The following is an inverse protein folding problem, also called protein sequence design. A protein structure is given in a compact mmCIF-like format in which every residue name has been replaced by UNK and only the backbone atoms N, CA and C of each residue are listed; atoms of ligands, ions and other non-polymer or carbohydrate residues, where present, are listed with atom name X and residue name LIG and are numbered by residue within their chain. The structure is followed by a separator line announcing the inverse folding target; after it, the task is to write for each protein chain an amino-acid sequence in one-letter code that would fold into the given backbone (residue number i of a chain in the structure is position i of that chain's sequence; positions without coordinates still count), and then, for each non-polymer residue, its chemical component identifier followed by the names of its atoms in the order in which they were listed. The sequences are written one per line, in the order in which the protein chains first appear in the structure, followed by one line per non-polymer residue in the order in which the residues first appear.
data_IF_338169042139
#
_entry.id   IF_338169042139
#
_cell.length_a   1.000
_cell.length_b   1.000
_cell.length_c   1.000
_cell.angle_alpha   90.00
_cell.angle_beta   90.00
_cell.angle_gamma   90.00
#
_symmetry.space_group_name_H-M   'P 1'
#
loop_
_entity.id
_entity.type
_entity.pdbx_description
1 polymer ?
#
# COMPACT_ATOMS: atom_id res chain seq x y z
N UNK A 1 -8.20 61.02 3.17
CA UNK A 1 -9.01 60.59 4.24
C UNK A 1 -7.91 59.68 5.07
N UNK A 2 -7.18 60.15 6.12
CA UNK A 2 -6.05 59.45 6.57
C UNK A 2 -6.46 58.55 7.80
N UNK A 3 -6.79 57.54 8.34
CA UNK A 3 -6.69 57.33 9.77
C UNK A 3 -5.94 56.28 10.52
N UNK A 4 -5.52 57.37 11.73
CA UNK A 4 -4.43 57.54 12.66
C UNK A 4 -4.44 56.18 12.64
N UNK A 5 -3.37 55.22 13.40
CA UNK A 5 -3.43 54.34 14.40
C UNK A 5 -2.62 54.90 15.43
N UNK A 6 -3.85 54.89 16.38
CA UNK A 6 -3.36 54.57 17.91
C UNK A 6 -2.46 54.24 18.39
N UNK A 7 -1.49 54.33 19.14
CA UNK A 7 -0.35 53.80 20.06
C UNK A 7 -1.25 53.28 21.49
N UNK A 8 -1.27 52.08 21.52
CA UNK A 8 -1.07 51.89 23.27
C UNK A 8 -0.17 51.84 23.90
N UNK A 9 -0.31 52.61 25.06
CA UNK A 9 0.63 52.62 25.94
C UNK A 9 1.51 51.56 26.78
N UNK A 10 2.71 51.81 27.11
CA UNK A 10 3.05 50.33 28.13
C UNK A 10 2.92 50.78 29.08
N UNK A 11 2.66 49.59 29.99
CA UNK A 11 2.12 49.77 31.45
C UNK A 11 3.38 48.87 31.82
N UNK A 12 5.00 49.63 32.41
CA UNK A 12 6.23 50.06 33.14
C UNK A 12 4.76 49.64 34.58
N UNK A 13 5.48 48.98 35.75
CA UNK A 13 4.98 48.41 37.16
C UNK A 13 4.35 47.34 37.69
N UNK A 14 5.61 46.38 37.49
CA UNK A 14 4.90 45.49 38.71
C UNK A 14 6.11 45.07 39.39
N UNK A 15 6.67 46.36 40.77
CA UNK A 15 7.76 45.52 41.88
C UNK A 15 6.66 44.40 42.34
N UNK A 16 7.29 43.80 42.87
CA UNK A 16 7.19 43.12 43.96
C UNK A 16 6.35 42.58 44.62
N UNK A 17 5.98 41.18 44.65
CA UNK A 17 5.38 40.42 46.08
C UNK A 17 6.07 38.78 46.23
N UNK A 18 7.18 38.75 47.27
CA UNK A 18 7.70 38.05 47.40
C UNK A 18 6.55 37.13 47.83
N UNK A 19 6.53 35.74 47.26
CA UNK A 19 6.06 34.80 47.53
C UNK A 19 6.24 33.55 48.24
N UNK A 20 5.51 32.82 49.36
CA UNK A 20 6.09 32.43 50.43
C UNK A 20 7.04 31.12 49.77
N UNK A 21 8.28 30.95 50.04
CA UNK A 21 8.91 29.62 50.42
C UNK A 21 8.25 28.28 50.56
N UNK A 22 8.57 27.83 49.26
CA UNK A 22 7.81 26.47 49.02
C UNK A 22 8.79 25.26 49.92
N UNK A 23 8.40 24.74 50.80
CA UNK A 23 8.71 23.51 51.74
C UNK A 23 9.49 22.68 51.13
N UNK A 24 10.32 22.38 50.39
CA UNK A 24 10.99 21.00 49.72
C UNK A 24 10.34 19.90 50.62
N UNK A 25 9.32 19.67 51.10
CA UNK A 25 8.79 18.40 51.52
C UNK A 25 9.29 16.82 50.35
N UNK A 26 10.61 16.25 50.43
CA UNK A 26 10.80 15.21 49.74
C UNK A 26 9.63 14.32 50.19
N UNK A 27 9.00 13.92 48.72
CA UNK A 27 7.90 12.88 48.96
C UNK A 27 8.41 11.50 48.94
N UNK A 28 8.72 10.82 49.68
CA UNK A 28 9.10 9.39 49.74
C UNK A 28 8.11 8.73 48.67
N UNK A 29 9.27 8.16 47.63
CA UNK A 29 8.84 7.33 46.59
C UNK A 29 8.70 6.14 46.75
N UNK A 30 7.08 5.68 47.24
CA UNK A 30 6.35 4.26 47.67
C UNK A 30 7.05 3.17 46.47
N UNK A 31 7.71 2.16 46.83
CA UNK A 31 8.09 1.25 45.91
C UNK A 31 6.92 0.65 45.02
N UNK A 32 7.68 0.63 43.88
CA UNK A 32 7.01 0.26 42.69
C UNK A 32 6.75 -0.98 42.98
N UNK A 33 4.99 -1.38 42.78
CA UNK A 33 4.45 -2.88 43.28
C UNK A 33 5.00 -3.64 41.66
N UNK A 34 6.17 -4.36 41.78
CA UNK A 34 6.10 -5.17 40.54
C UNK A 34 5.40 -5.96 40.13
N UNK A 35 4.39 -5.73 39.10
CA UNK A 35 3.00 -6.39 38.80
C UNK A 35 4.04 -7.30 38.19
N UNK A 36 4.07 -8.71 38.50
CA UNK A 36 4.35 -9.63 37.78
C UNK A 36 3.14 -9.78 36.60
N UNK A 37 3.39 -9.17 35.38
CA UNK A 37 2.26 -9.29 34.43
C UNK A 37 2.54 -11.01 33.91
N UNK A 38 1.63 -11.93 34.46
CA UNK A 38 1.71 -13.67 33.50
C UNK A 38 1.86 -13.17 32.15
N UNK A 39 2.90 -13.32 30.87
CA UNK A 39 2.68 -13.50 29.88
C UNK A 39 1.40 -14.32 29.81
N UNK A 40 0.15 -14.14 28.86
CA UNK A 40 -0.38 -14.95 28.38
C UNK A 40 -0.17 -15.48 27.12
N UNK A 41 -0.18 -16.98 27.37
CA UNK A 41 0.38 -17.95 26.21
C UNK A 41 -0.57 -17.17 25.33
N UNK A 42 0.11 -16.75 24.11
CA UNK A 42 -0.78 -16.29 22.90
C UNK A 42 -1.23 -18.16 22.47
N UNK A 43 -2.37 -18.43 22.87
CA UNK A 43 -3.20 -19.43 21.50
C UNK A 43 -2.87 -19.31 20.09
N UNK A 44 -2.52 -19.41 19.61
CA UNK A 44 -1.98 -19.51 18.50
C UNK A 44 -3.51 -19.87 17.27
N UNK A 45 -3.92 -19.11 17.36
CA UNK A 45 -5.50 -19.71 16.57
C UNK A 45 -4.49 -19.46 14.87
N UNK A 46 -5.33 -21.01 14.01
CA UNK A 46 -5.39 -20.67 12.83
C UNK A 46 -6.09 -19.92 12.30
N UNK A 47 -5.97 -18.42 12.18
CA UNK A 47 -6.46 -17.36 11.52
C UNK A 47 -6.53 -17.65 9.62
N UNK A 48 -7.41 -18.15 8.66
CA UNK A 48 -7.18 -17.94 7.36
C UNK A 48 -7.60 -17.06 7.19
N UNK A 49 -7.41 -16.17 5.63
CA UNK A 49 -7.65 -15.36 4.93
C UNK A 49 -8.86 -15.61 4.68
N UNK A 50 -9.93 -14.68 4.43
CA UNK A 50 -11.98 -15.07 4.43
C UNK A 50 -12.06 -16.55 5.00
N UNK A 51 -11.31 -17.16 6.17
CA UNK A 51 -12.16 -18.29 6.78
C UNK A 51 -11.46 -19.41 5.68
N UNK A 52 -10.57 -19.23 4.89
CA UNK A 52 -10.32 -19.96 3.54
C UNK A 52 -9.14 -20.33 3.03
N UNK A 53 -8.88 -19.28 3.04
CA UNK A 53 -7.19 -19.98 2.64
C UNK A 53 -5.90 -19.27 3.68
N UNK A 54 -4.75 -19.84 3.52
CA UNK A 54 -3.54 -19.53 4.44
C UNK A 54 -2.79 -18.58 3.78
N UNK A 55 -2.39 -18.00 4.57
CA UNK A 55 -1.28 -16.50 4.20
C UNK A 55 -0.33 -16.88 4.63
N UNK A 56 0.52 -18.14 5.22
CA UNK A 56 2.13 -18.78 5.38
C UNK A 56 2.44 -19.16 4.05
N UNK A 57 2.40 -18.19 3.28
CA UNK A 57 3.51 -18.31 2.26
C UNK A 57 4.77 -17.73 2.27
N UNK A 58 6.12 -18.36 1.70
CA UNK A 58 6.96 -17.83 1.14
C UNK A 58 7.20 -16.99 0.83
N UNK A 59 8.00 -15.85 0.33
CA UNK A 59 8.06 -14.59 -0.67
C UNK A 59 9.99 -15.23 -0.90
N UNK A 60 9.83 -15.06 -2.37
CA UNK A 60 11.43 -15.93 -2.78
C UNK A 60 11.91 -14.13 -3.11
N UNK A 61 11.53 -13.33 -3.60
CA UNK A 61 12.52 -12.16 -3.94
C UNK A 61 12.80 -11.86 -1.84
N UNK A 62 13.95 -12.13 -2.28
CA UNK A 62 14.57 -11.17 -0.94
C UNK A 62 14.39 -9.88 -0.90
N UNK A 63 14.38 -8.91 -2.06
CA UNK A 63 14.30 -7.52 -1.93
C UNK A 63 12.64 -7.56 -1.48
N UNK A 64 11.47 -8.37 -1.85
CA UNK A 64 10.12 -7.96 -1.33
C UNK A 64 9.78 -8.41 -0.57
N UNK A 65 10.99 -9.13 0.32
CA UNK A 65 9.95 -10.02 1.35
C UNK A 65 9.71 -9.38 2.75
N UNK A 66 10.27 -8.20 2.63
CA UNK A 66 9.81 -6.80 4.00
C UNK A 66 9.04 -6.01 3.53
N UNK A 67 8.41 -5.87 2.36
CA UNK A 67 7.39 -5.07 1.65
C UNK A 67 6.34 -5.92 1.72
N UNK A 68 5.99 -7.24 1.39
CA UNK A 68 4.88 -7.88 1.23
C UNK A 68 4.45 -8.40 2.63
N UNK A 69 3.17 -7.67 3.26
CA UNK A 69 3.23 -8.74 4.57
C UNK A 69 1.53 -9.25 4.26
N UNK A 70 2.16 -10.42 4.70
CA UNK A 70 1.15 -11.57 4.75
C UNK A 70 0.58 -12.45 6.00
N UNK A 71 0.70 -11.61 6.99
CA UNK A 71 0.30 -11.48 8.60
C UNK A 71 -1.43 -11.98 8.49
N UNK A 72 -1.68 -13.38 9.16
CA UNK A 72 -3.03 -14.25 8.82
C UNK A 72 -3.73 -12.92 9.81
N UNK A 73 -4.67 -13.26 8.90
CA UNK A 73 -6.23 -12.10 8.62
C UNK A 73 -7.32 -12.45 8.25
N UNK A 74 -8.36 -12.51 9.35
CA UNK A 74 -9.78 -13.10 8.73
C UNK A 74 -10.30 -12.27 7.48
N UNK A 75 -10.12 -10.76 8.03
CA UNK A 75 -10.56 -9.62 7.10
C UNK A 75 -9.46 -8.80 6.51
N UNK A 76 -8.81 -8.80 5.56
CA UNK A 76 -7.64 -7.85 5.26
C UNK A 76 -8.00 -6.02 5.11
N UNK A 77 -8.43 -5.81 6.50
CA UNK A 77 -8.53 -4.37 6.51
C UNK A 77 -7.90 -3.86 8.36
N UNK A 78 -7.45 -2.26 7.43
CA UNK A 78 -6.44 -1.89 8.86
C UNK A 78 -7.20 -0.99 8.98
N UNK A 79 -8.30 -0.34 8.67
CA UNK A 79 -9.15 0.76 8.98
C UNK A 79 -8.20 1.95 9.03
N UNK A 80 -7.19 2.32 8.04
CA UNK A 80 -6.62 3.44 8.33
C UNK A 80 -5.40 3.53 9.44
N UNK A 81 -5.12 2.28 10.36
CA UNK A 81 -3.82 2.49 11.21
C UNK A 81 -2.58 2.77 10.72
N UNK A 82 -2.36 2.30 9.40
CA UNK A 82 -1.07 2.91 9.06
C UNK A 82 -1.30 3.94 7.80
N UNK A 83 -1.50 4.90 7.82
CA UNK A 83 -1.70 6.62 7.42
C UNK A 83 -0.42 7.02 7.41
N UNK A 84 0.39 6.38 8.41
CA UNK A 84 1.99 7.09 9.02
C UNK A 84 2.97 6.70 7.36
N UNK A 85 4.31 7.41 7.52
CA UNK A 85 4.95 7.53 5.91
C UNK A 85 5.55 6.07 6.13
N UNK A 86 5.53 5.36 5.08
CA UNK A 86 6.47 3.96 5.24
C UNK A 86 5.14 2.71 5.94
N UNK A 87 4.60 3.04 6.22
CA UNK A 87 3.10 2.28 6.71
C UNK A 87 2.81 1.12 6.04
N UNK A 88 2.71 1.65 4.69
CA UNK A 88 1.89 0.76 3.61
C UNK A 88 2.59 -0.23 3.82
N UNK A 89 3.75 -1.29 4.09
CA UNK A 89 4.36 -1.85 3.91
C UNK A 89 3.69 -3.07 4.88
N UNK A 90 3.19 -2.33 6.29
CA UNK A 90 2.92 -3.26 7.24
C UNK A 90 1.21 -3.81 6.99
N UNK A 91 0.32 -3.24 5.77
CA UNK A 91 -0.90 -3.29 5.22
C UNK A 91 -0.51 -5.17 4.97
N UNK A 92 -1.56 -5.95 4.72
CA UNK A 92 -1.86 -7.04 4.15
C UNK A 92 -1.77 -6.75 2.33
N UNK A 93 -1.37 -7.42 1.46
CA UNK A 93 -0.76 -7.60 0.28
C UNK A 93 -2.50 -7.51 -0.44
N UNK A 94 -3.28 -8.10 -0.24
CA UNK A 94 -5.10 -8.18 -0.26
C UNK A 94 -5.81 -6.75 -0.21
N UNK A 95 -5.57 -6.37 1.15
CA UNK A 95 -6.08 -4.53 1.44
C UNK A 95 -4.78 -3.83 0.45
N UNK A 96 -3.54 -4.17 0.07
CA UNK A 96 -3.27 -3.04 -1.24
C UNK A 96 -4.17 -3.43 -2.20
N UNK A 97 -3.87 -4.23 -3.28
CA UNK A 97 -4.50 -4.69 -3.93
C UNK A 97 -5.99 -4.44 -4.50
N UNK A 98 -6.74 -4.33 -2.86
CA UNK A 98 -8.02 -3.51 -2.80
C UNK A 98 -8.45 -2.12 -2.91
N UNK A 99 -7.34 -1.31 -1.92
CA UNK A 99 -7.24 0.11 -2.43
C UNK A 99 -6.89 0.14 -3.84
N UNK A 100 -5.91 -0.27 -4.47
CA UNK A 100 -5.41 -0.11 -5.94
C UNK A 100 -6.45 -0.30 -6.63
N UNK A 101 -7.40 -1.49 -6.75
CA UNK A 101 -8.80 -1.28 -7.88
C UNK A 101 -9.95 -0.19 -7.17
N UNK A 102 -9.41 0.33 -6.37
CA UNK A 102 -10.89 1.62 -5.63
C UNK A 102 -10.31 2.46 -6.65
N UNK A 103 -9.66 2.64 -7.62
CA UNK A 103 -8.95 3.91 -8.43
C UNK A 103 -8.18 3.36 -9.38
N UNK A 104 -8.97 1.79 -9.89
CA UNK A 104 -8.62 1.02 -10.94
C UNK A 104 -8.54 2.38 -12.69
N UNK A 105 -9.29 2.73 -12.82
CA UNK A 105 -9.91 3.81 -13.95
C UNK A 105 -8.55 4.73 -13.97
N UNK A 106 -8.06 4.69 -12.97
CA UNK A 106 -6.81 6.10 -13.28
C UNK A 106 -5.52 5.57 -13.85
N UNK A 107 -5.39 6.16 -15.39
CA UNK A 107 -4.27 5.68 -16.20
C UNK A 107 -3.33 6.89 -16.23
N UNK A 108 -3.09 7.63 -15.28
CA UNK A 108 -2.30 8.79 -15.55
C UNK A 108 -2.80 9.83 -15.58
N UNK A 109 -2.11 10.99 -16.40
CA UNK A 109 -2.54 12.47 -16.98
C UNK A 109 -3.89 12.15 -17.42
N UNK A 110 -4.43 11.82 -18.42
CA UNK A 110 -5.24 11.31 -19.20
C UNK A 110 -6.17 10.83 -19.04
N UNK A 111 -7.41 11.01 -18.91
CA UNK A 111 -8.23 9.53 -18.86
C UNK A 111 -9.28 9.57 -19.82
N UNK A 112 -8.78 8.30 -20.75
CA UNK A 112 -9.14 8.37 -22.21
C UNK A 112 -10.09 7.84 -22.21
N UNK A 113 -9.71 6.29 -21.14
CA UNK A 113 -10.90 5.06 -21.34
C UNK A 113 -12.12 5.36 -20.25
N UNK A 114 -12.06 5.98 -18.99
CA UNK A 114 -12.75 6.20 -17.85
C UNK A 114 -12.60 7.63 -17.53
N UNK A 115 -13.71 7.92 -16.32
CA UNK A 115 -14.17 8.83 -15.89
C UNK A 115 -12.78 9.38 -14.46
N UNK A 116 -11.93 8.27 -14.21
CA UNK A 116 -11.00 8.31 -13.43
C UNK A 116 -11.81 7.95 -11.87
N UNK A 117 -13.29 7.59 -12.36
CA UNK A 117 -13.84 7.49 -11.18
C UNK A 117 -14.02 5.93 -11.27
N UNK A 118 -13.78 5.09 -10.42
CA UNK A 118 -13.84 3.30 -10.33
C UNK A 118 -15.25 3.81 -8.66
N UNK A 119 -15.99 3.79 -9.02
CA UNK A 119 -16.81 3.67 -7.69
C UNK A 119 -17.50 2.37 -7.05
N UNK A 120 -16.42 2.14 -6.31
CA UNK A 120 -16.30 0.42 -5.59
C UNK A 120 -16.54 1.33 -4.59
N UNK A 121 -17.30 0.66 -3.39
CA UNK A 121 -17.16 0.88 -1.91
C UNK A 121 -16.11 -0.40 -1.74
N UNK A 122 -15.18 0.00 -0.57
CA UNK A 122 -14.04 -1.22 -0.16
C UNK A 122 -14.65 -2.89 -0.37
N UNK A 123 -16.03 -2.63 0.87
CA UNK A 123 -16.51 -4.05 0.78
C UNK A 123 -16.94 -4.64 -0.71
N UNK A 124 -17.54 -3.88 -1.32
CA UNK A 124 -17.83 -4.37 -2.72
C UNK A 124 -16.63 -5.09 -3.66
N UNK A 125 -15.21 -3.95 -3.32
CA UNK A 125 -14.31 -4.95 -4.03
C UNK A 125 -13.51 -5.88 -3.28
N UNK A 126 -13.59 -5.96 -1.48
CA UNK A 126 -13.26 -7.14 -1.32
C UNK A 126 -13.56 -8.57 -1.75
N UNK A 127 -15.27 -8.34 -1.77
CA UNK A 127 -15.68 -9.68 -2.28
C UNK A 127 -15.29 -9.76 -3.73
N UNK A 128 -14.90 -9.01 -4.72
CA UNK A 128 -14.56 -8.85 -5.95
C UNK A 128 -13.21 -9.64 -6.14
N UNK A 129 -12.61 -9.47 -5.31
CA UNK A 129 -11.45 -9.87 -4.66
C UNK A 129 -11.29 -11.31 -4.29
N UNK A 130 -12.27 -11.55 -3.39
CA UNK A 130 -12.54 -13.32 -2.46
C UNK A 130 -12.88 -13.68 -4.10
N UNK A 131 -14.03 -13.54 -4.82
CA UNK A 131 -14.58 -14.39 -6.08
C UNK A 131 -13.43 -14.71 -7.31
N UNK A 132 -12.01 -13.47 -7.27
CA UNK A 132 -11.18 -13.50 -8.26
C UNK A 132 -9.88 -14.75 -7.80
N UNK A 133 -9.66 -14.72 -6.31
CA UNK A 133 -8.98 -15.73 -5.45
C UNK A 133 -9.94 -16.95 -5.47
N UNK A 134 -11.00 -16.80 -5.15
CA UNK A 134 -11.93 -18.46 -5.45
C UNK A 134 -11.65 -18.88 -6.88
N UNK A 135 -11.93 -18.30 -8.07
CA UNK A 135 -11.51 -19.02 -9.32
C UNK A 135 -10.15 -19.23 -9.62
N UNK A 136 -8.88 -18.27 -9.25
CA UNK A 136 -7.70 -18.92 -9.16
C UNK A 136 -7.43 -20.47 -8.45
N UNK A 137 -8.22 -20.73 -7.54
CA UNK A 137 -8.18 -21.87 -6.99
C UNK A 137 -8.54 -23.05 -7.76
N UNK A 138 -9.72 -22.21 -8.50
CA UNK A 138 -10.73 -23.70 -9.05
C UNK A 138 -9.42 -23.79 -10.15
N UNK A 139 -8.99 -22.81 -10.94
CA UNK A 139 -8.37 -22.62 -12.14
C UNK A 139 -6.76 -23.44 -12.04
N UNK A 140 -5.93 -23.30 -11.21
CA UNK A 140 -4.73 -23.39 -10.69
C UNK A 140 -4.42 -24.36 -9.63
N UNK A 141 -5.46 -25.11 -9.18
CA UNK A 141 -5.37 -26.00 -8.04
C UNK A 141 -4.38 -26.21 -6.65
N UNK A 142 -4.00 -24.38 -6.58
CA UNK A 142 -2.94 -24.16 -5.72
C UNK A 142 -3.71 -23.34 -4.73
N UNK A 143 -2.93 -22.93 -3.68
CA UNK A 143 -3.15 -21.61 -3.09
C UNK A 143 -3.11 -20.23 -3.63
N UNK A 144 -4.16 -19.78 -3.78
CA UNK A 144 -4.33 -18.36 -4.45
C UNK A 144 -3.51 -17.31 -3.69
N UNK A 145 -3.20 -17.90 -2.61
CA UNK A 145 -2.21 -16.14 -1.61
C UNK A 145 -0.82 -16.48 -2.70
N UNK A 146 -0.41 -18.12 -2.73
CA UNK A 146 0.63 -18.34 -3.42
C UNK A 146 1.11 -17.61 -4.64
N UNK A 147 -0.18 -18.11 -5.33
CA UNK A 147 -0.34 -17.87 -7.13
C UNK A 147 -0.18 -15.90 -7.03
N UNK A 148 -0.81 -15.37 -5.97
CA UNK A 148 -0.68 -13.83 -5.81
C UNK A 148 0.56 -13.28 -5.77
N UNK A 149 1.35 -13.63 -4.57
CA UNK A 149 2.64 -13.41 -4.44
C UNK A 149 3.95 -13.72 -5.55
N UNK A 150 3.14 -14.85 -6.05
CA UNK A 150 4.45 -15.39 -7.36
C UNK A 150 4.20 -14.70 -8.55
N UNK A 151 2.85 -14.13 -8.69
CA UNK A 151 2.45 -13.35 -10.50
C UNK A 151 3.05 -11.77 -9.55
N UNK A 152 3.40 -11.25 -8.28
CA UNK A 152 3.75 -9.80 -7.95
C UNK A 152 5.67 -9.76 -7.87
N UNK A 153 6.18 -10.90 -7.67
CA UNK A 153 7.70 -10.99 -8.22
C UNK A 153 7.80 -10.94 -9.39
N UNK A 154 7.00 -11.85 -10.69
CA UNK A 154 7.20 -11.67 -11.87
C UNK A 154 6.76 -10.42 -12.34
N UNK A 155 6.20 -9.64 -12.28
CA UNK A 155 5.94 -8.40 -12.33
C UNK A 155 6.02 -7.25 -11.71
N UNK A 156 7.24 -7.55 -10.89
CA UNK A 156 7.73 -6.62 -10.14
C UNK A 156 8.81 -6.03 -11.02
N UNK A 157 8.88 -4.80 -11.16
CA UNK A 157 9.81 -3.62 -12.16
C UNK A 157 11.08 -3.32 -11.15
N UNK A 158 12.24 -3.66 -11.90
CA UNK A 158 13.52 -3.75 -11.15
C UNK A 158 13.93 -2.06 -11.43
N UNK A 159 13.93 -1.58 -13.06
CA UNK A 159 14.38 -0.33 -12.91
C UNK A 159 13.20 0.69 -13.42
N UNK A 160 13.59 1.79 -13.30
CA UNK A 160 12.38 3.02 -14.63
C UNK A 160 13.47 4.12 -14.48
N UNK A 161 12.81 4.82 -15.17
CA UNK A 161 13.48 6.31 -16.13
C UNK A 161 13.06 7.17 -15.29
N UNK A 162 13.78 8.14 -14.76
CA UNK A 162 13.81 9.16 -14.19
C UNK A 162 14.41 10.34 -15.07
N UNK A 163 13.11 11.71 -14.68
CA UNK A 163 13.53 13.02 -16.10
C UNK A 163 13.60 13.75 -14.76
N UNK A 164 14.74 14.74 -15.19
CA UNK A 164 15.40 15.77 -14.12
C UNK A 164 15.41 16.89 -15.05
N UNK A 165 15.81 18.07 -14.68
CA UNK A 165 15.92 19.47 -15.78
C UNK A 165 17.01 19.96 -14.82
N UNK A 166 18.44 19.92 -16.06
CA UNK A 166 19.65 20.76 -15.80
C UNK A 166 19.35 22.04 -16.51
N UNK A 167 19.44 23.12 -15.97
CA UNK A 167 19.12 24.40 -16.48
C UNK A 167 17.90 23.96 -17.26
N UNK A 168 17.85 24.41 -18.92
CA UNK A 168 17.01 24.51 -19.84
C UNK A 168 16.52 23.17 -20.75
N UNK A 169 17.87 22.12 -19.74
CA UNK A 169 17.87 20.72 -20.99
C UNK A 169 17.20 19.68 -19.21
N UNK A 170 16.42 18.80 -20.46
CA UNK A 170 15.80 17.68 -19.47
C UNK A 170 16.31 16.31 -19.87
N UNK A 171 17.09 15.90 -18.80
CA UNK A 171 18.39 15.02 -18.68
C UNK A 171 17.02 13.43 -18.65
N UNK A 172 17.41 12.46 -18.67
CA UNK A 172 16.84 11.30 -18.54
C UNK A 172 18.01 10.21 -18.09
N UNK A 173 17.33 9.20 -16.95
CA UNK A 173 18.48 8.28 -16.05
C UNK A 173 17.67 7.16 -15.78
N UNK A 174 18.26 6.09 -16.05
CA UNK A 174 17.64 4.80 -15.61
C UNK A 174 18.65 4.95 -13.73
N UNK A 175 17.21 4.33 -13.30
CA UNK A 175 17.47 4.20 -11.56
C UNK A 175 16.76 3.01 -11.48
N UNK A 176 17.01 2.08 -10.05
CA UNK A 176 17.17 0.99 -9.53
C UNK A 176 16.00 1.45 -8.85
N UNK A 177 14.44 0.88 -9.10
CA UNK A 177 13.43 0.95 -8.33
C UNK A 177 13.40 0.32 -6.97
N UNK A 178 12.89 1.40 -6.16
CA UNK A 178 12.82 1.28 -4.52
C UNK A 178 11.82 0.09 -4.18
N UNK A 179 11.93 -0.75 -3.48
CA UNK A 179 10.94 -1.89 -3.50
C UNK A 179 9.49 -2.27 -3.42
N UNK A 180 9.13 -0.65 -2.28
CA UNK A 180 7.71 -0.57 -2.36
C UNK A 180 7.42 0.01 -3.02
N UNK A 181 7.70 0.74 -4.09
CA UNK A 181 7.11 1.16 -5.71
C UNK A 181 7.17 -0.02 -6.24
N UNK A 182 8.05 -0.94 -6.43
CA UNK A 182 8.07 -2.07 -7.33
C UNK A 182 6.45 -2.96 -7.29
N UNK A 183 6.57 -2.82 -5.84
CA UNK A 183 4.83 -3.84 -5.11
C UNK A 183 3.50 -2.80 -5.75
N UNK A 184 4.02 -1.59 -5.25
CA UNK A 184 3.25 -0.79 -6.02
C UNK A 184 2.38 -0.42 -7.30
N UNK A 185 3.58 -0.19 -8.12
CA UNK A 185 3.30 -0.17 -9.42
C UNK A 185 2.66 -1.46 -9.99
N UNK A 186 3.15 -3.07 -9.11
CA UNK A 186 2.57 -4.07 -10.16
C UNK A 186 1.40 -4.11 -9.82
N UNK A 187 1.00 -4.24 -8.22
CA UNK A 187 -0.53 -3.83 -7.86
C UNK A 187 -1.51 -2.66 -8.59
N UNK A 188 -0.85 -1.84 -9.33
CA UNK A 188 -1.39 -0.77 -10.03
C UNK A 188 -1.93 -1.56 -11.34
N UNK A 189 -0.96 -2.00 -11.83
CA UNK A 189 -0.74 -2.80 -13.34
C UNK A 189 -1.87 -4.02 -13.06
N UNK A 190 -2.05 -4.59 -12.04
CA UNK A 190 -3.01 -5.81 -12.18
C UNK A 190 -4.34 -4.60 -12.29
N UNK A 191 -4.63 -3.92 -11.04
CA UNK A 191 -6.31 -3.43 -10.94
C UNK A 191 -6.80 -2.42 -12.41
N UNK A 192 -5.68 -1.65 -13.51
CA UNK A 192 -5.53 -1.04 -14.39
C UNK A 192 -6.52 -2.45 -15.42
N UNK A 193 -5.55 -3.41 -15.71
CA UNK A 193 -5.29 -4.09 -16.53
C UNK A 193 -6.92 -5.41 -16.41
N UNK A 194 -7.35 -5.37 -15.39
CA UNK A 194 -8.63 -5.75 -14.50
C UNK A 194 -9.80 -5.01 -14.96
N UNK A 195 -9.85 -3.38 -14.71
CA UNK A 195 -10.55 -2.61 -15.23
C UNK A 195 -10.58 -2.48 -16.62
N UNK A 196 -9.38 -2.22 -17.33
CA UNK A 196 -9.47 -2.46 -18.78
C UNK A 196 -10.35 -3.89 -19.60
N UNK A 197 -10.30 -4.77 -18.80
CA UNK A 197 -10.51 -5.85 -19.55
C UNK A 197 -12.15 -6.34 -19.23
N UNK A 198 -12.54 -5.41 -18.58
CA UNK A 198 -14.22 -6.00 -17.36
C UNK A 198 -14.84 -4.42 -18.54
N UNK A 199 -14.52 -3.17 -18.56
CA UNK A 199 -15.15 -2.45 -18.52
C UNK A 199 -16.01 -2.13 -20.35
N UNK A 200 -16.95 -1.90 -20.14
CA UNK A 200 -17.75 -2.33 -21.48
C UNK A 200 -18.05 -3.68 -21.92
N UNK A 201 -17.38 -4.13 -21.63
CA UNK A 201 -18.07 -5.83 -21.74
C UNK A 201 -18.65 -6.97 -20.62
N UNK A 202 -19.03 -7.93 -21.55
CA UNK A 202 -19.86 -9.07 -20.55
C UNK A 202 -18.54 -9.97 -19.44
N UNK A 203 -17.26 -9.83 -19.82
CA UNK A 203 -16.64 -9.85 -18.10
C UNK A 203 -16.99 -9.65 -17.37
N UNK A 204 -17.13 -9.94 -16.10
CA UNK A 204 -16.96 -9.29 -14.74
C UNK A 204 -15.07 -8.95 -14.12
N UNK A 205 -15.58 -7.88 -13.54
CA UNK A 205 -14.41 -7.90 -12.93
C UNK A 205 -13.52 -9.12 -11.92
N UNK A 206 -14.16 -9.58 -11.72
CA UNK A 206 -13.22 -10.91 -10.88
C UNK A 206 -12.66 -11.49 -11.77
N UNK A 207 -13.39 -11.75 -12.80
CA UNK A 207 -12.90 -12.77 -13.89
C UNK A 207 -11.68 -12.01 -14.71
N UNK A 208 -11.20 -10.34 -14.73
CA UNK A 208 -10.57 -9.87 -15.36
C UNK A 208 -9.76 -10.39 -14.92
N UNK A 209 -9.55 -9.83 -13.54
CA UNK A 209 -9.13 -9.79 -12.31
C UNK A 209 -8.08 -11.46 -12.14
N UNK A 210 -8.71 -12.54 -12.05
CA UNK A 210 -8.03 -14.00 -11.92
C UNK A 210 -7.28 -14.12 -12.93
N UNK A 211 -7.25 -13.51 -14.56
CA UNK A 211 -7.02 -13.87 -15.74
C UNK A 211 -5.52 -13.85 -15.61
N UNK A 212 -5.66 -12.52 -15.48
CA UNK A 212 -4.21 -11.19 -15.29
C UNK A 212 -3.39 -11.82 -14.32
N UNK A 213 -4.20 -12.14 -12.96
CA UNK A 213 -3.07 -12.70 -12.10
C UNK A 213 -2.31 -14.06 -12.73
N UNK A 214 -3.51 -14.84 -13.01
CA UNK A 214 -2.34 -16.29 -13.52
C UNK A 214 -1.76 -16.01 -14.66
N UNK A 215 -2.30 -14.97 -15.32
CA UNK A 215 -1.37 -14.82 -16.56
C UNK A 215 0.02 -14.46 -16.04
N UNK A 216 0.17 -13.58 -15.12
CA UNK A 216 1.44 -12.81 -14.30
C UNK A 216 2.49 -14.00 -13.60
N UNK A 217 1.21 -14.84 -13.12
CA UNK A 217 1.80 -16.20 -12.62
C UNK A 217 2.71 -17.19 -13.82
N UNK A 218 2.41 -17.31 -14.38
CA UNK A 218 2.63 -18.33 -15.46
C UNK A 218 4.06 -17.01 -16.06
N UNK A 219 4.39 -15.77 -16.21
CA UNK A 219 4.76 -15.01 -16.53
C UNK A 219 4.74 -15.02 -18.39
N UNK A 220 3.59 -14.95 -18.63
CA UNK A 220 2.57 -15.21 -20.15
C UNK A 220 2.67 -13.40 -20.62
N UNK A 221 3.26 -13.18 -21.76
CA UNK A 221 2.98 -12.04 -22.75
C UNK A 221 1.68 -11.74 -22.82
N UNK A 222 0.53 -12.38 -22.05
CA UNK A 222 -0.74 -12.11 -22.12
C UNK A 222 -1.10 -10.72 -20.78
N UNK A 223 -0.70 -11.24 -20.12
CA UNK A 223 -0.38 -10.17 -18.87
C UNK A 223 0.11 -8.87 -19.22
N UNK A 224 -0.47 -7.94 -18.83
CA UNK A 224 -0.79 -6.24 -18.83
C UNK A 224 0.44 -5.96 -18.04
N UNK A 225 0.72 -6.82 -17.11
CA UNK A 225 1.60 -6.36 -15.98
C UNK A 225 3.00 -6.55 -16.56
N UNK A 226 3.10 -7.87 -16.58
CA UNK A 226 4.24 -8.39 -17.42
C UNK A 226 5.07 -7.65 -19.04
N UNK A 227 3.56 -7.25 -19.83
CA UNK A 227 4.00 -6.00 -20.87
C UNK A 227 4.36 -4.54 -20.57
N UNK A 228 3.69 -3.98 -19.37
CA UNK A 228 4.27 -2.80 -18.75
C UNK A 228 5.60 -2.65 -18.01
N UNK A 229 5.73 -4.09 -17.45
CA UNK A 229 7.37 -4.41 -16.67
C UNK A 229 8.32 -4.37 -17.57
N UNK A 230 8.33 -4.93 -18.89
CA UNK A 230 9.19 -5.04 -20.22
C UNK A 230 9.41 -3.42 -20.81
N UNK A 231 7.68 -3.05 -21.18
CA UNK A 231 8.17 -1.98 -21.53
C UNK A 231 9.15 -0.70 -21.12
N UNK A 232 9.03 -0.40 -19.26
CA UNK A 232 9.41 0.19 -18.65
C UNK A 232 10.72 -0.02 -18.29
N UNK A 233 11.42 -1.50 -18.73
CA UNK A 233 12.68 -1.54 -18.30
C UNK A 233 13.78 -1.87 -19.86
N UNK A 234 12.79 -1.69 -21.13
CA UNK A 234 13.41 -1.44 -21.85
C UNK A 234 13.79 -0.10 -22.22
N UNK A 235 13.08 0.92 -21.92
CA UNK A 235 13.01 2.40 -21.58
C UNK A 235 14.11 3.01 -21.03
N UNK A 236 14.15 2.14 -19.62
CA UNK A 236 14.99 2.32 -19.01
C UNK A 236 16.50 1.81 -19.63
N UNK A 237 16.77 0.81 -20.10
CA UNK A 237 17.80 0.13 -20.97
C UNK A 237 18.38 1.22 -22.02
N UNK A 238 17.62 2.08 -22.69
CA UNK A 238 17.50 3.32 -23.59
C UNK A 238 17.90 4.46 -22.51
N UNK A 239 18.05 4.48 -21.71
CA UNK A 239 18.42 5.61 -20.72
C UNK A 239 19.28 5.49 -19.92
N UNK A 240 20.00 4.19 -20.08
CA UNK A 240 21.61 4.38 -19.49
C UNK A 240 22.82 4.78 -20.19
#
# INVERSE_FOLDING_TARGET
MIIMRETRPEHEDRLERGGPSRYHGQRERKPKVQRHVKKREKTKFNVKLFNRWDSSVAVNDVSLKDYINLEPKILPRSAGIHRGRFHKSKMHIVERLALKMSVSGHTGKKHRLTSGKFGGNYTTIITVIEHALEMIEKKENKNPIEVLVKAIENAALREEVISYQLGSIMARESVITAPQRRVDKTLRFFAQSAYRRSFNKHKGLAEALSDEIIAAYKNSGDSFAIKEKERVEREAMGAR
#
